data_IF_769836498329
#
_entry.id   IF_769836498329
#
_cell.length_a   1.000
_cell.length_b   1.000
_cell.length_c   1.000
_cell.angle_alpha   90.00
_cell.angle_beta   90.00
_cell.angle_gamma   90.00
#
_symmetry.space_group_name_H-M   'P 1'
#
loop_
_entity.id
_entity.type
_entity.pdbx_description
1 polymer ?
#
# COMPACT_ATOMS: atom_id res chain seq x y z
N UNK A 1 11.13 27.68 19.10
CA UNK A 1 11.51 26.36 18.05
C UNK A 1 11.28 24.97 18.51
N UNK A 2 10.57 24.20 17.51
CA UNK A 2 11.23 22.32 17.63
C UNK A 2 11.53 21.94 16.58
N UNK A 3 12.73 22.18 16.24
CA UNK A 3 13.34 21.98 14.85
C UNK A 3 13.44 20.08 15.34
N UNK A 4 13.86 19.64 16.15
CA UNK A 4 13.90 18.25 16.25
C UNK A 4 12.46 17.59 15.90
N UNK A 5 11.52 18.19 16.02
CA UNK A 5 10.14 17.52 15.51
C UNK A 5 10.29 17.77 14.07
N UNK A 6 10.43 18.71 13.23
CA UNK A 6 10.49 19.00 11.51
C UNK A 6 11.45 18.06 11.22
N UNK A 7 12.43 17.47 12.03
CA UNK A 7 13.38 16.75 11.09
C UNK A 7 12.53 15.20 11.32
N UNK A 8 12.60 15.26 12.90
CA UNK A 8 11.54 13.71 12.75
C UNK A 8 10.42 13.18 11.61
N UNK A 9 9.56 14.15 11.60
CA UNK A 9 8.41 14.61 10.90
C UNK A 9 9.17 14.22 9.11
N UNK A 10 10.02 14.86 8.70
CA UNK A 10 11.03 14.74 7.26
C UNK A 10 11.30 13.29 7.51
N UNK A 11 11.72 12.68 8.44
CA UNK A 11 12.42 11.11 8.35
C UNK A 11 11.30 10.36 8.44
N UNK A 12 9.93 10.82 9.08
CA UNK A 12 8.96 9.54 8.98
C UNK A 12 8.32 9.84 7.07
N UNK A 13 8.20 10.89 7.08
CA UNK A 13 7.99 11.12 5.19
C UNK A 13 8.80 10.80 4.63
N UNK A 14 9.80 10.45 4.07
CA UNK A 14 11.29 9.85 3.51
C UNK A 14 10.46 7.81 3.36
N UNK A 15 10.66 7.54 5.22
CA UNK A 15 10.51 6.40 5.18
C UNK A 15 9.40 5.54 4.59
N UNK A 16 7.91 6.68 4.79
CA UNK A 16 6.82 6.61 4.29
C UNK A 16 6.63 6.43 2.63
N UNK A 17 7.53 7.25 1.97
CA UNK A 17 7.90 7.09 0.36
C UNK A 17 8.29 5.65 0.14
N UNK A 18 9.88 5.61 0.52
CA UNK A 18 10.38 4.38 0.49
C UNK A 18 9.43 2.76 1.08
N UNK A 19 8.40 3.04 1.44
CA UNK A 19 7.71 1.96 2.11
C UNK A 19 6.65 2.05 1.04
N UNK A 20 6.03 3.14 -0.04
CA UNK A 20 5.37 2.89 -0.66
C UNK A 20 5.95 2.49 -1.83
N UNK A 21 6.95 2.98 -2.75
CA UNK A 21 7.81 2.54 -3.74
C UNK A 21 7.92 0.95 -3.44
N UNK A 22 8.51 0.53 -2.42
CA UNK A 22 8.33 -0.65 -1.89
C UNK A 22 6.93 -1.71 -2.11
N UNK A 23 5.95 -1.08 -1.89
CA UNK A 23 4.79 -1.52 -2.14
C UNK A 23 4.03 -1.88 -3.78
N UNK A 24 5.01 -0.70 -3.96
CA UNK A 24 4.20 -0.54 -6.00
C UNK A 24 5.00 -1.40 -6.45
N UNK A 25 6.09 -1.44 -6.46
CA UNK A 25 7.36 -2.31 -6.75
C UNK A 25 6.78 -4.05 -6.59
N UNK A 26 6.89 -3.97 -5.58
CA UNK A 26 6.29 -6.07 -5.01
C UNK A 26 4.94 -5.87 -5.87
N UNK A 27 3.60 -5.38 -5.92
CA UNK A 27 2.63 -5.33 -6.88
C UNK A 27 2.69 -5.42 -8.07
N UNK A 28 3.65 -4.47 -8.85
CA UNK A 28 4.20 -4.86 -10.09
C UNK A 28 5.02 -6.29 -10.77
N UNK A 29 5.80 -6.42 -9.67
CA UNK A 29 6.52 -8.12 -9.87
C UNK A 29 4.74 -9.11 -9.53
N UNK A 30 4.24 -9.13 -8.69
CA UNK A 30 3.16 -9.93 -8.84
C UNK A 30 2.32 -10.28 -10.24
N UNK A 31 2.49 -8.92 -10.74
CA UNK A 31 1.56 -9.18 -12.03
C UNK A 31 2.20 -9.33 -13.15
N UNK A 32 3.39 -9.21 -12.99
CA UNK A 32 4.53 -9.89 -14.28
C UNK A 32 4.72 -11.81 -14.03
N UNK A 33 4.01 -11.89 -14.93
CA UNK A 33 4.25 -13.89 -15.70
C UNK A 33 5.84 -14.17 -15.43
N UNK A 34 6.39 -13.24 -16.12
CA UNK A 34 7.94 -13.63 -16.79
C UNK A 34 8.51 -14.03 -14.93
N UNK A 35 8.55 -13.09 -14.10
CA UNK A 35 8.80 -13.39 -13.01
C UNK A 35 7.95 -14.10 -11.56
N UNK A 36 6.82 -14.86 -11.65
CA UNK A 36 5.91 -15.35 -10.73
C UNK A 36 5.64 -16.55 -11.43
N UNK A 37 5.26 -17.25 -13.05
CA UNK A 37 5.21 -17.71 -13.45
C UNK A 37 3.33 -18.39 -13.63
N UNK A 38 2.76 -17.38 -13.08
CA UNK A 38 1.30 -17.03 -12.94
C UNK A 38 0.75 -16.22 -14.03
N UNK A 39 -0.97 -16.52 -14.61
CA UNK A 39 -1.45 -16.09 -15.49
C UNK A 39 -1.02 -14.26 -15.50
N UNK A 40 -0.24 -13.72 -16.26
CA UNK A 40 -0.04 -11.94 -16.74
C UNK A 40 -1.72 -11.36 -16.14
N UNK A 41 -1.28 -10.68 -15.30
CA UNK A 41 -1.83 -9.80 -14.66
C UNK A 41 -3.10 -10.36 -13.91
N UNK A 42 -2.35 -11.51 -13.04
CA UNK A 42 -3.31 -12.32 -12.52
C UNK A 42 -4.51 -12.16 -13.06
N UNK A 43 -4.85 -12.26 -14.20
CA UNK A 43 -6.07 -12.24 -14.93
C UNK A 43 -7.12 -14.24 -15.00
N UNK A 44 -7.83 -13.93 -14.71
CA UNK A 44 -8.92 -15.20 -15.18
C UNK A 44 -8.69 -16.29 -15.92
N UNK A 45 -8.45 -17.37 -15.45
CA UNK A 45 -8.15 -18.41 -16.42
C UNK A 45 -9.09 -18.49 -17.69
N UNK A 46 -9.00 -18.73 -19.18
CA UNK A 46 -10.16 -19.28 -19.90
C UNK A 46 -10.33 -20.31 -20.05
N UNK A 47 -10.89 -21.09 -19.48
CA UNK A 47 -12.18 -22.73 -19.42
C UNK A 47 -11.57 -23.06 -20.96
N UNK A 48 -12.18 -21.83 -22.06
CA UNK A 48 -11.97 -22.19 -23.66
C UNK A 48 -11.20 -22.12 -24.58
N UNK A 49 -10.19 -21.38 -24.21
CA UNK A 49 -8.95 -20.35 -24.72
C UNK A 49 -7.79 -21.23 -24.55
N UNK A 50 -7.74 -21.60 -23.16
CA UNK A 50 -6.07 -22.24 -22.41
C UNK A 50 -5.59 -21.08 -22.19
N UNK A 51 -6.09 -19.61 -22.48
CA UNK A 51 -5.29 -18.27 -22.52
C UNK A 51 -5.92 -17.63 -21.06
N UNK A 52 -5.91 -16.68 -21.04
CA UNK A 52 -6.51 -15.70 -19.61
C UNK A 52 -7.57 -15.01 -20.23
N UNK A 53 -8.47 -14.45 -19.47
CA UNK A 53 -9.58 -13.78 -20.26
C UNK A 53 -9.54 -12.27 -19.65
N UNK A 54 -9.75 -11.11 -20.02
CA UNK A 54 -9.81 -9.86 -19.57
C UNK A 54 -8.28 -9.11 -19.12
N UNK A 55 -8.33 -7.62 -18.82
CA UNK A 55 -7.20 -7.21 -18.23
C UNK A 55 -6.84 -7.73 -16.78
N UNK A 56 -7.50 -8.59 -16.04
CA UNK A 56 -7.05 -8.91 -14.73
C UNK A 56 -7.00 -7.70 -13.85
N UNK A 57 -6.18 -7.49 -12.67
CA UNK A 57 -5.46 -6.94 -11.92
C UNK A 57 -5.11 -5.55 -12.84
N UNK A 58 -4.31 -5.54 -13.88
CA UNK A 58 -3.23 -4.44 -14.43
C UNK A 58 -3.61 -2.84 -14.29
N UNK A 59 -5.25 -2.81 -14.52
CA UNK A 59 -5.35 -1.24 -14.04
C UNK A 59 -4.55 -0.52 -13.42
N UNK A 60 -4.58 -1.37 -12.03
CA UNK A 60 -4.24 -1.41 -10.58
C UNK A 60 -2.68 -0.88 -10.40
N UNK A 61 -1.89 -1.33 -11.24
CA UNK A 61 -0.74 -1.04 -11.62
C UNK A 61 -0.88 0.76 -11.64
N UNK A 62 -0.97 1.34 -12.43
CA UNK A 62 -1.18 2.96 -12.83
C UNK A 62 -1.51 3.65 -11.68
N UNK A 63 -2.35 3.08 -10.68
CA UNK A 63 -3.10 3.41 -8.98
C UNK A 63 -2.03 3.93 -8.45
N UNK A 64 -0.86 2.22 -8.69
CA UNK A 64 -0.12 1.86 -7.89
C UNK A 64 1.13 3.07 -7.66
N UNK A 65 1.51 3.41 -9.32
CA UNK A 65 2.32 4.38 -9.52
C UNK A 65 2.07 5.82 -8.93
N UNK A 66 0.87 6.28 -9.12
CA UNK A 66 0.44 7.52 -9.05
C UNK A 66 0.70 7.57 -7.17
N UNK A 67 -0.05 6.56 -6.68
CA UNK A 67 0.14 6.97 -5.00
C UNK A 67 1.30 6.76 -4.46
N UNK A 68 2.71 5.60 -4.89
CA UNK A 68 4.16 5.68 -4.58
C UNK A 68 4.17 7.10 -5.29
N UNK A 69 4.26 8.13 -6.94
CA UNK A 69 4.90 9.48 -6.99
C UNK A 69 4.49 10.32 -6.04
N UNK A 70 3.07 10.26 -5.67
CA UNK A 70 2.88 11.21 -5.14
C UNK A 70 3.05 11.37 -3.30
N UNK A 71 3.61 10.42 -2.62
CA UNK A 71 4.20 9.90 -1.71
C UNK A 71 5.56 10.58 -2.09
N UNK A 72 6.37 10.24 -2.88
CA UNK A 72 7.51 10.72 -3.34
C UNK A 72 7.77 11.95 -3.33
N UNK A 73 6.50 12.50 -3.56
CA UNK A 73 6.59 14.18 -4.29
C UNK A 73 5.94 15.03 -2.82
N UNK A 74 5.47 14.35 -1.63
CA UNK A 74 5.52 14.88 -0.67
C UNK A 74 6.05 14.87 0.46
N UNK A 75 7.20 13.84 0.14
CA UNK A 75 8.50 13.61 1.11
C UNK A 75 9.60 14.68 1.37
N UNK A 76 9.41 15.81 0.47
CA UNK A 76 10.47 16.54 0.14
C UNK A 76 10.61 17.51 1.77
N UNK A 77 11.78 17.33 2.22
CA UNK A 77 12.41 17.64 3.59
C UNK A 77 11.34 19.13 3.23
N UNK A 78 10.78 19.58 4.71
CA UNK A 78 9.94 20.92 4.68
C UNK A 78 10.88 21.34 5.69
N UNK A 79 11.73 20.83 6.54
CA UNK A 79 12.71 21.59 7.67
C UNK A 79 13.94 22.52 6.51
N UNK A 80 13.77 22.18 5.59
CA UNK A 80 15.00 23.50 4.24
C UNK A 80 13.89 24.91 4.11
N UNK A 81 12.81 24.85 4.18
CA UNK A 81 12.29 25.93 3.51
C UNK A 81 12.21 26.77 5.15
N UNK A 82 13.29 27.51 5.57
CA UNK A 82 13.02 28.28 6.76
C UNK A 82 12.94 29.62 6.32
N UNK A 83 12.09 30.39 6.91
CA UNK A 83 11.76 31.89 6.48
C UNK A 83 11.94 32.77 8.19
N UNK A 84 12.21 33.86 7.82
CA UNK A 84 12.40 34.74 8.80
C UNK A 84 11.21 35.75 8.77
N UNK A 85 10.69 36.56 10.08
CA UNK A 85 9.17 36.73 10.05
C UNK A 85 9.52 38.18 11.26
N UNK A 86 8.73 38.65 11.44
CA UNK A 86 8.92 39.96 12.58
C UNK A 86 9.36 40.90 12.67
N UNK A 87 9.72 41.46 11.38
CA UNK A 87 10.79 42.76 11.36
C UNK A 87 12.05 42.41 11.61
N UNK A 88 12.29 41.11 11.12
CA UNK A 88 13.84 40.34 11.80
C UNK A 88 14.04 39.98 13.13
N UNK A 89 12.60 39.90 13.82
CA UNK A 89 12.77 39.31 15.07
C UNK A 89 12.98 37.92 15.20
N UNK A 90 12.12 37.09 14.47
CA UNK A 90 12.68 35.82 14.11
C UNK A 90 13.36 35.36 13.26
N UNK A 91 14.38 35.29 13.29
CA UNK A 91 15.27 35.10 12.05
C UNK A 91 15.39 33.21 11.43
N UNK A 92 14.55 32.59 11.90
CA UNK A 92 14.27 31.33 11.65
C UNK A 92 12.86 31.00 11.36
N UNK A 93 12.54 29.65 10.78
CA UNK A 93 11.32 29.09 11.22
C UNK A 93 11.29 27.59 10.73
N UNK A 94 11.13 26.34 11.95
CA UNK A 94 11.62 25.17 11.56
C UNK A 94 10.67 24.62 10.55
N UNK A 95 9.37 25.02 10.53
CA UNK A 95 8.26 24.24 9.28
C UNK A 95 8.02 23.51 10.04
N UNK A 96 7.45 23.39 11.25
CA UNK A 96 7.21 21.84 12.25
C UNK A 96 5.71 21.86 11.68
N UNK A 97 4.58 22.85 11.73
CA UNK A 97 3.50 22.29 11.57
C UNK A 97 3.21 22.13 9.63
N UNK A 98 3.70 22.09 9.15
CA UNK A 98 4.13 21.69 7.73
C UNK A 98 4.11 20.37 7.45
N UNK A 99 5.40 19.99 7.88
CA UNK A 99 6.41 19.07 8.38
C UNK A 99 5.03 17.80 8.93
N UNK A 100 4.44 18.17 9.93
CA UNK A 100 3.32 17.17 10.82
C UNK A 100 2.53 16.90 9.46
N UNK A 101 1.66 18.02 9.83
CA UNK A 101 0.38 17.77 9.25
C UNK A 101 0.54 17.02 7.22
N UNK A 102 1.51 17.33 6.84
CA UNK A 102 1.71 16.37 5.55
C UNK A 102 1.59 14.80 5.76
N UNK A 103 1.95 14.27 6.74
CA UNK A 103 1.85 12.78 7.29
C UNK A 103 0.66 12.26 7.38
N UNK A 104 -0.30 12.98 7.63
CA UNK A 104 -1.56 12.42 7.46
C UNK A 104 -2.02 11.92 6.25
N UNK A 105 -2.29 12.91 5.12
CA UNK A 105 -2.62 12.83 3.89
C UNK A 105 -1.22 11.51 3.21
N UNK A 106 -0.07 11.25 3.77
CA UNK A 106 0.73 10.59 3.23
C UNK A 106 0.36 9.04 3.96
N UNK A 107 -0.24 8.99 4.95
CA UNK A 107 -0.29 7.69 5.45
C UNK A 107 -1.81 7.17 5.20
N UNK A 108 -2.65 8.11 4.60
CA UNK A 108 -4.09 7.77 3.84
C UNK A 108 -3.68 7.21 2.54
N UNK A 109 -2.86 7.52 1.31
CA UNK A 109 -2.35 7.31 -0.07
C UNK A 109 -1.20 6.07 0.59
N UNK A 110 -0.80 5.43 1.69
CA UNK A 110 0.36 4.97 1.78
C UNK A 110 -0.53 3.46 1.99
N UNK A 111 -2.19 4.12 2.84
CA UNK A 111 -3.27 3.09 3.28
C UNK A 111 -4.06 2.25 2.01
N UNK A 112 -3.78 3.16 1.32
CA UNK A 112 -4.22 2.86 -0.15
C UNK A 112 -3.85 1.69 -1.19
N UNK A 113 -2.55 2.53 -1.22
CA UNK A 113 -1.11 1.38 -1.67
C UNK A 113 -0.88 0.08 -0.75
N UNK A 114 -0.98 -0.02 0.11
CA UNK A 114 -0.92 -1.44 0.88
C UNK A 114 -2.08 -2.16 0.74
N UNK A 115 -3.15 -1.55 0.53
CA UNK A 115 -4.65 -1.87 0.31
C UNK A 115 -4.59 -2.86 -1.08
N UNK A 116 -4.38 -1.98 -2.26
CA UNK A 116 -3.92 -2.80 -3.44
C UNK A 116 -3.09 -3.78 -3.59
N UNK A 117 -1.74 -3.49 -2.62
CA UNK A 117 -0.68 -5.00 -2.81
C UNK A 117 -1.60 -6.16 -2.09
N UNK A 118 -2.15 -5.50 -1.36
CA UNK A 118 -3.12 -6.86 -0.40
C UNK A 118 -4.05 -7.54 -1.32
N UNK A 119 -4.74 -6.84 -2.25
CA UNK A 119 -5.42 -7.33 -3.05
C UNK A 119 -4.38 -8.49 -4.31
N UNK A 120 -3.68 -7.63 -4.32
CA UNK A 120 -2.66 -8.12 -5.91
C UNK A 120 -2.60 -9.60 -5.17
N UNK A 121 -1.66 -9.56 -3.83
CA UNK A 121 -0.99 -10.75 -3.04
C UNK A 121 -2.23 -11.26 -2.97
N UNK A 122 -2.89 -11.42 -2.39
CA UNK A 122 -4.44 -12.21 -2.45
C UNK A 122 -4.53 -12.99 -3.59
N UNK A 123 -4.74 -12.61 -4.35
CA UNK A 123 -5.11 -13.30 -5.69
C UNK A 123 -4.16 -13.58 -6.70
N UNK A 124 -2.33 -13.36 -6.20
CA UNK A 124 -1.74 -14.40 -6.45
C UNK A 124 -1.92 -15.74 -5.65
N UNK A 125 -2.04 -15.46 -4.41
CA UNK A 125 -1.64 -17.10 -3.97
C UNK A 125 -3.45 -17.86 -3.91
N UNK A 126 -4.41 -16.77 -4.28
CA UNK A 126 -5.25 -17.83 -5.23
C UNK A 126 -5.16 -18.84 -6.21
N UNK A 127 -4.02 -18.42 -7.57
CA UNK A 127 -4.11 -19.01 -8.27
C UNK A 127 -2.58 -19.63 -8.20
N UNK A 128 -1.81 -19.45 -6.95
CA UNK A 128 -0.65 -19.94 -6.84
C UNK A 128 -0.92 -21.34 -6.28
N UNK A 129 -1.70 -21.33 -5.64
CA UNK A 129 -2.61 -22.83 -4.64
C UNK A 129 -1.20 -22.73 -3.77
N UNK A 130 -0.35 -22.81 -3.03
CA UNK A 130 0.77 -23.36 -2.34
C UNK A 130 0.51 -24.54 -1.62
N UNK A 131 0.93 -25.42 -1.43
CA UNK A 131 0.63 -27.05 -0.38
C UNK A 131 0.33 -26.32 0.82
N UNK A 132 0.80 -25.40 1.56
CA UNK A 132 0.67 -24.54 2.74
C UNK A 132 1.51 -22.94 2.69
N UNK A 133 0.27 -22.66 4.07
CA UNK A 133 1.14 -21.02 4.23
C UNK A 133 1.28 -21.00 5.44
N UNK A 134 2.26 -20.00 5.58
CA UNK A 134 2.62 -19.21 7.29
C UNK A 134 1.18 -19.02 7.89
N UNK A 135 1.19 -19.20 8.98
CA UNK A 135 0.12 -19.01 10.40
C UNK A 135 0.01 -17.86 9.96
N UNK A 136 0.38 -16.71 10.25
CA UNK A 136 0.08 -15.17 9.79
C UNK A 136 -0.32 -15.02 8.24
N UNK A 137 0.60 -15.26 7.67
CA UNK A 137 -0.20 -15.37 6.16
C UNK A 137 -1.68 -15.75 5.65
N UNK A 138 -1.71 -17.20 6.77
CA UNK A 138 -3.00 -17.91 6.37
C UNK A 138 -4.35 -16.50 6.59
N UNK A 139 -4.13 -16.70 8.19
CA UNK A 139 -5.12 -15.27 9.01
C UNK A 139 -5.06 -13.75 8.33
N UNK A 140 -3.77 -13.71 7.50
CA UNK A 140 -4.11 -12.53 6.39
C UNK A 140 -5.69 -12.38 5.47
N UNK A 141 -4.96 -14.06 5.13
CA UNK A 141 -6.04 -14.43 3.78
C UNK A 141 -7.27 -14.77 4.05
N UNK A 142 -7.68 -15.18 5.43
CA UNK A 142 -9.00 -15.33 5.82
C UNK A 142 -9.73 -13.99 6.19
N UNK A 143 -9.11 -13.07 6.34
CA UNK A 143 -9.47 -11.55 6.41
C UNK A 143 -10.13 -10.95 4.88
N UNK A 144 -8.95 -10.88 3.68
CA UNK A 144 -8.70 -10.91 2.52
C UNK A 144 -10.02 -11.56 1.75
N UNK A 145 -9.92 -13.11 2.02
CA UNK A 145 -11.21 -13.40 1.28
C UNK A 145 -12.68 -13.18 1.80
N UNK A 146 -12.62 -12.70 2.87
CA UNK A 146 -13.94 -11.93 3.47
C UNK A 146 -14.38 -10.79 2.67
N UNK A 147 -13.59 -9.68 2.35
CA UNK A 147 -13.52 -8.85 1.86
C UNK A 147 -13.41 -8.22 0.16
N UNK A 148 -12.71 -9.37 -0.55
CA UNK A 148 -12.35 -9.25 -1.98
C UNK A 148 -13.02 -10.59 -2.45
N UNK A 149 -14.01 -10.03 -3.36
CA UNK A 149 -14.53 -11.51 -4.41
C UNK A 149 -13.46 -12.27 -5.33
N UNK A 150 -13.98 -13.04 -5.80
CA UNK A 150 -12.76 -13.73 -6.59
C UNK A 150 -13.28 -13.11 -8.00
N UNK A 151 -11.86 -12.92 -8.73
CA UNK A 151 -11.90 -12.67 -9.95
C UNK A 151 -12.12 -13.25 -11.21
N UNK A 152 -13.49 -13.56 -11.38
CA UNK A 152 -13.95 -14.24 -12.30
C UNK A 152 -13.93 -13.85 -13.69
N UNK A 153 -13.99 -12.68 -13.95
CA UNK A 153 -13.80 -11.51 -14.81
C UNK A 153 -13.80 -10.46 -14.74
N UNK A 154 -13.28 -9.59 -15.71
CA UNK A 154 -13.27 -8.08 -15.85
C UNK A 154 -14.52 -6.95 -14.66
N UNK A 155 -14.34 -6.28 -13.55
CA UNK A 155 -14.62 -5.90 -12.55
C UNK A 155 -13.93 -4.54 -12.14
N UNK A 156 -15.03 -3.48 -11.90
CA UNK A 156 -14.11 -2.27 -11.11
C UNK A 156 -13.32 -2.81 -9.76
N UNK A 157 -12.13 -2.49 -9.81
CA UNK A 157 -11.65 -3.07 -8.60
C UNK A 157 -11.34 -2.28 -7.65
N UNK A 158 -11.58 -0.51 -7.85
CA UNK A 158 -11.31 0.39 -6.69
C UNK A 158 -12.11 0.03 -5.37
N UNK A 159 -13.28 -0.29 -5.44
CA UNK A 159 -14.09 -0.80 -4.46
C UNK A 159 -13.73 -1.88 -3.39
N UNK A 160 -12.98 -2.52 -3.86
CA UNK A 160 -12.36 -3.52 -3.16
C UNK A 160 -11.31 -2.89 -2.35
N UNK A 161 -10.15 -2.78 -3.23
CA UNK A 161 -9.11 -1.20 -2.89
C UNK A 161 -9.63 -0.81 -1.54
N UNK A 162 -10.78 -0.04 -1.64
CA UNK A 162 -11.21 0.77 -1.02
C UNK A 162 -11.81 0.08 0.56
N UNK A 163 -12.43 -0.95 0.36
CA UNK A 163 -12.85 -1.91 1.47
C UNK A 163 -11.78 -2.17 2.00
N UNK A 164 -10.58 -2.87 1.62
CA UNK A 164 -9.99 -3.50 2.35
C UNK A 164 -8.73 -2.29 2.95
N UNK A 165 -8.92 -0.67 2.57
CA UNK A 165 -8.08 0.14 3.40
C UNK A 165 -8.94 -0.03 4.18
N UNK A 166 -10.39 0.28 4.52
CA UNK A 166 -10.87 0.82 5.89
C UNK A 166 -11.37 -0.41 6.40
N UNK A 167 -11.81 -1.71 5.88
CA UNK A 167 -12.26 -2.72 6.75
C UNK A 167 -10.70 -3.23 7.01
N UNK A 168 -10.00 -3.62 6.44
CA UNK A 168 -8.42 -4.50 7.05
C UNK A 168 -7.31 -3.77 7.59
N UNK A 169 -7.09 -2.40 6.80
CA UNK A 169 -6.38 -2.03 6.98
C UNK A 169 -6.71 -0.56 8.47
N UNK A 170 -7.51 0.23 8.24
CA UNK A 170 -7.73 1.47 9.20
C UNK A 170 -8.86 0.76 10.64
N UNK A 171 -9.21 -0.31 10.20
CA UNK A 171 -9.90 -0.89 11.51
C UNK A 171 -9.32 -2.01 12.75
N UNK A 172 -8.03 -2.28 11.99
CA UNK A 172 -6.87 -2.69 13.03
C UNK A 172 -6.83 -4.22 12.51
N UNK A 173 -8.27 -4.92 11.98
CA UNK A 173 -8.90 -6.04 11.89
C UNK A 173 -7.44 -7.31 10.93
N UNK A 174 -7.22 -6.84 10.25
CA UNK A 174 -5.99 -7.77 9.22
C UNK A 174 -4.73 -7.66 10.61
N UNK A 175 -4.48 -6.32 11.08
CA UNK A 175 -3.35 -7.11 12.36
C UNK A 175 -3.99 -7.76 13.31
N UNK A 176 -5.13 -7.72 13.98
CA UNK A 176 -5.98 -8.35 14.60
C UNK A 176 -5.78 -9.83 14.30
N UNK A 177 -5.83 -9.84 13.10
CA UNK A 177 -6.27 -11.74 12.64
C UNK A 177 -4.70 -11.93 12.82
N UNK A 178 -3.53 -11.87 11.97
CA UNK A 178 -2.57 -12.05 11.92
C UNK A 178 -2.12 -12.21 13.36
N UNK A 179 -2.05 -11.31 14.07
CA UNK A 179 -2.00 -11.75 15.85
C UNK A 179 -2.18 -12.36 16.05
N UNK A 180 -3.84 -12.68 16.19
CA UNK A 180 -4.20 -13.60 16.72
C UNK A 180 -3.67 -15.20 16.22
N UNK A 181 -3.02 -15.38 14.87
CA UNK A 181 -2.86 -16.45 14.25
C UNK A 181 -1.54 -16.86 14.63
N UNK A 182 -0.39 -15.82 15.10
CA UNK A 182 0.73 -16.31 15.52
C UNK A 182 1.24 -16.13 16.81
N UNK A 183 -0.10 -16.18 17.86
CA UNK A 183 -0.28 -16.09 19.56
C UNK A 183 0.84 -14.95 19.70
N UNK A 184 0.29 -15.18 21.53
CA UNK A 184 0.75 -13.78 21.92
C UNK A 184 2.26 -13.57 22.24
N UNK A 185 3.11 -13.71 21.92
CA UNK A 185 4.67 -13.45 21.51
C UNK A 185 5.18 -12.35 20.17
N UNK A 186 4.25 -12.19 19.63
CA UNK A 186 4.46 -11.31 18.21
C UNK A 186 4.37 -10.17 18.02
#
# INVERSE_FOLDING_TARGET
HVPALALAADAVALGLAQVGNLAAARSARLLDESLTGLPANLAAPDSLSGGTSGAGLAPLLKVADALAGELVHAAAPTCLDARGGSNAVEDDSTGSLLATRRLAAMLERLRLLVALQLVVAARAVELARPDSLGLGTAGALEVMSSLVEPLVADRPLGVDVERVAEQALASGRLLAAVRGSLGSEA
#
